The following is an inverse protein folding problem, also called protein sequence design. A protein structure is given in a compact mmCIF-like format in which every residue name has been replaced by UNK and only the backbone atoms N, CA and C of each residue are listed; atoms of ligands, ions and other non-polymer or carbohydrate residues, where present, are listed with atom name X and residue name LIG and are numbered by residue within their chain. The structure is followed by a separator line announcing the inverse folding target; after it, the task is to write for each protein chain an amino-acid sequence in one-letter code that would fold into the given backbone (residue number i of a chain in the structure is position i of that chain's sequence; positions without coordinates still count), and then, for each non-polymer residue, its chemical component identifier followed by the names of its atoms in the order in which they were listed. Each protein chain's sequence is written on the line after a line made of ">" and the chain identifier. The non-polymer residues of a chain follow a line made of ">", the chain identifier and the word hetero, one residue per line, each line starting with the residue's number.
data_IF_774805948619
#
_entry.id   IF_774805948619
#
_cell.length_a   1.000
_cell.length_b   1.000
_cell.length_c   1.000
_cell.angle_alpha   90.00
_cell.angle_beta   90.00
_cell.angle_gamma   90.00
#
_symmetry.space_group_name_H-M   'P 1'
#
loop_
_entity.id
_entity.type
_entity.pdbx_description
1 polymer ?
#
# COMPACT_ATOMS: atom_id res chain seq x y z
N UNK A 1 -10.67 -52.18 11.86
CA UNK A 1 -9.77 -50.48 11.77
C UNK A 1 -11.01 -50.24 11.38
N UNK A 2 -11.19 -48.77 11.89
CA UNK A 2 -11.69 -47.62 11.64
C UNK A 2 -11.87 -46.95 10.40
N UNK A 3 -11.69 -46.85 8.97
CA UNK A 3 -11.70 -46.49 7.78
C UNK A 3 -12.33 -44.97 7.70
N UNK A 4 -13.79 -44.86 8.62
CA UNK A 4 -14.12 -43.45 8.77
C UNK A 4 -13.64 -42.89 9.84
N UNK A 5 -12.83 -42.80 10.51
CA UNK A 5 -12.26 -41.64 11.58
C UNK A 5 -11.55 -40.63 10.85
N UNK A 6 -10.74 -40.80 9.48
CA UNK A 6 -9.41 -40.29 9.33
C UNK A 6 -9.49 -39.22 8.17
N UNK A 7 -11.19 -39.03 7.89
CA UNK A 7 -11.68 -37.75 6.78
C UNK A 7 -12.22 -36.70 7.50
N UNK A 8 -12.17 -36.55 8.63
CA UNK A 8 -12.67 -34.84 9.78
C UNK A 8 -11.82 -34.77 9.50
N UNK A 9 -10.80 -34.36 9.92
CA UNK A 9 -8.99 -33.53 9.68
C UNK A 9 -8.61 -32.14 8.72
N UNK A 10 -8.99 -32.73 7.12
CA UNK A 10 -9.09 -31.88 6.17
C UNK A 10 -9.73 -30.84 6.06
N UNK A 11 -10.57 -30.51 6.63
CA UNK A 11 -12.03 -29.37 6.09
C UNK A 11 -11.82 -28.11 7.24
N UNK A 12 -10.88 -28.08 8.07
CA UNK A 12 -10.84 -27.33 9.43
C UNK A 12 -9.52 -26.40 9.18
N UNK A 13 -8.35 -27.04 8.40
CA UNK A 13 -7.52 -26.32 8.16
C UNK A 13 -7.44 -24.84 7.38
N UNK A 14 -8.33 -25.05 6.35
CA UNK A 14 -7.93 -23.57 5.45
C UNK A 14 -9.09 -22.57 6.18
N UNK A 15 -10.15 -22.90 7.03
CA UNK A 15 -10.08 -21.50 7.94
C UNK A 15 -9.88 -21.43 8.63
N UNK A 16 -8.92 -22.35 10.03
CA UNK A 16 -8.50 -21.64 10.61
C UNK A 16 -7.57 -20.84 10.41
N UNK A 17 -6.72 -21.08 9.43
CA UNK A 17 -5.71 -20.45 8.55
C UNK A 17 -5.93 -18.83 8.22
N UNK A 18 -7.67 -18.74 7.66
CA UNK A 18 -7.66 -17.51 7.13
C UNK A 18 -8.25 -16.68 8.21
N UNK A 19 -8.90 -17.54 9.41
CA UNK A 19 -8.66 -16.72 10.67
C UNK A 19 -8.12 -16.25 11.50
N UNK A 20 -7.27 -17.20 11.56
CA UNK A 20 -5.78 -17.01 12.17
C UNK A 20 -4.82 -15.57 11.46
N UNK A 21 -5.05 -15.55 9.89
CA UNK A 21 -4.49 -14.67 9.13
C UNK A 21 -5.42 -13.06 9.40
N UNK A 22 -6.59 -13.55 9.12
CA UNK A 22 -7.43 -11.75 9.93
C UNK A 22 -7.33 -11.50 10.70
N UNK A 23 -6.87 -12.38 12.50
CA UNK A 23 -6.27 -12.05 13.31
C UNK A 23 -5.31 -11.35 13.03
N UNK A 24 -4.24 -12.02 12.92
CA UNK A 24 -2.69 -11.20 12.91
C UNK A 24 -2.60 -9.99 12.15
N UNK A 25 -2.98 -9.82 11.03
CA UNK A 25 -3.37 -8.44 10.15
C UNK A 25 -4.46 -7.26 10.77
N UNK A 26 -5.26 -7.69 11.63
CA UNK A 26 -5.50 -6.43 12.86
C UNK A 26 -5.01 -6.41 13.38
N UNK A 27 -4.29 -7.32 14.46
CA UNK A 27 -3.24 -6.65 15.91
C UNK A 27 -1.66 -6.49 15.10
N UNK A 28 -1.31 -6.76 13.86
CA UNK A 28 -0.11 -5.63 13.37
C UNK A 28 -0.74 -4.08 13.11
N UNK A 29 -0.08 -3.32 13.69
CA UNK A 29 -0.12 -1.48 13.34
C UNK A 29 0.52 -1.18 12.17
N UNK A 30 -0.06 -0.45 11.66
CA UNK A 30 0.54 0.20 10.75
C UNK A 30 0.49 1.76 10.53
N UNK A 31 1.57 2.27 11.26
CA UNK A 31 1.51 3.59 11.64
C UNK A 31 2.04 4.19 10.73
N UNK A 32 1.20 5.00 9.95
CA UNK A 32 1.90 5.94 8.86
C UNK A 32 2.69 7.39 9.50
N UNK A 33 2.31 7.52 10.78
CA UNK A 33 2.67 8.46 11.75
C UNK A 33 4.55 8.43 11.34
N UNK A 34 4.92 6.82 11.48
CA UNK A 34 5.75 6.73 11.81
C UNK A 34 7.11 6.53 10.36
N UNK A 35 6.26 6.76 9.28
CA UNK A 35 6.76 7.16 8.02
C UNK A 35 6.16 8.83 7.83
N UNK A 36 5.61 9.61 8.16
CA UNK A 36 5.80 10.74 7.81
C UNK A 36 6.75 11.30 9.27
N UNK A 37 6.94 10.49 10.00
CA UNK A 37 8.27 11.27 10.61
C UNK A 37 9.84 11.13 10.04
N UNK A 38 9.77 9.89 9.70
CA UNK A 38 10.57 9.22 8.61
C UNK A 38 10.55 10.65 7.42
N UNK A 39 9.76 10.75 6.63
CA UNK A 39 9.72 11.50 5.26
C UNK A 39 9.89 12.71 5.95
N UNK A 40 9.71 13.92 7.01
CA UNK A 40 10.29 14.93 7.35
C UNK A 40 11.56 14.94 7.65
N UNK A 41 12.32 13.75 7.87
CA UNK A 41 13.55 13.54 8.10
C UNK A 41 14.60 13.45 7.23
N UNK A 42 13.91 12.98 5.73
CA UNK A 42 15.01 12.92 4.77
C UNK A 42 15.39 14.47 4.05
N UNK A 43 16.68 14.65 4.12
CA UNK A 43 17.14 15.32 3.26
C UNK A 43 16.88 15.27 1.72
N UNK A 44 15.75 16.16 1.03
CA UNK A 44 15.92 16.22 -0.48
C UNK A 44 16.89 16.08 -1.60
N UNK A 45 18.02 17.10 -1.26
CA UNK A 45 19.04 17.39 -1.74
C UNK A 45 20.03 16.55 -1.63
N UNK A 46 20.19 15.44 -0.94
CA UNK A 46 21.04 14.38 -0.81
C UNK A 46 20.33 12.99 -0.96
N UNK A 47 19.16 12.93 -1.50
CA UNK A 47 18.51 11.76 -2.04
C UNK A 47 18.66 10.86 -2.94
N UNK A 48 18.88 9.51 -3.19
CA UNK A 48 19.64 9.07 -4.37
C UNK A 48 18.68 7.74 -4.54
N UNK A 49 18.09 7.62 -5.32
CA UNK A 49 17.77 6.29 -6.12
C UNK A 49 18.47 5.01 -6.70
N UNK A 50 18.02 3.99 -6.30
CA UNK A 50 18.76 2.78 -6.61
C UNK A 50 18.16 1.89 -7.62
N UNK A 51 16.93 2.52 -7.90
CA UNK A 51 15.11 2.26 -9.07
C UNK A 51 15.79 2.76 -10.08
N UNK A 52 14.96 2.16 -11.42
CA UNK A 52 14.14 2.92 -12.23
C UNK A 52 13.47 4.16 -12.40
N UNK A 53 13.18 4.18 -11.65
CA UNK A 53 12.43 5.76 -11.04
C UNK A 53 13.19 6.54 -10.14
N UNK A 54 13.63 8.01 -10.74
CA UNK A 54 14.43 8.52 -10.23
C UNK A 54 13.74 9.36 -8.88
N UNK A 55 14.41 9.12 -7.57
CA UNK A 55 13.63 9.96 -6.06
C UNK A 55 12.46 10.78 -6.23
N UNK A 56 12.19 11.81 -7.24
CA UNK A 56 10.93 12.40 -7.37
C UNK A 56 10.11 11.94 -8.12
N UNK A 57 10.31 10.86 -8.57
CA UNK A 57 9.13 10.40 -9.57
C UNK A 57 9.04 9.30 -8.45
N UNK A 58 9.32 8.35 -7.52
CA UNK A 58 8.92 7.62 -6.70
C UNK A 58 8.13 8.28 -5.56
N UNK A 59 8.31 9.41 -5.20
CA UNK A 59 7.56 10.49 -4.09
C UNK A 59 6.42 10.66 -5.00
N UNK A 60 6.21 11.09 -6.28
CA UNK A 60 5.04 11.26 -7.18
C UNK A 60 4.13 9.78 -7.04
N UNK A 61 4.52 9.37 -7.29
CA UNK A 61 3.75 7.95 -7.46
C UNK A 61 3.39 7.51 -6.19
N UNK A 62 4.04 7.68 -5.19
CA UNK A 62 3.45 7.60 -3.39
C UNK A 62 2.46 8.43 -3.04
N UNK A 63 2.48 9.49 -3.57
CA UNK A 63 1.13 10.66 -3.96
C UNK A 63 0.38 10.52 -4.39
N UNK A 64 0.53 10.22 -5.68
CA UNK A 64 -0.55 9.89 -6.31
C UNK A 64 -1.23 8.63 -5.45
N UNK A 65 -0.72 7.34 -5.22
CA UNK A 65 -1.03 6.23 -4.60
C UNK A 65 -1.92 6.77 -3.13
N UNK A 66 -1.83 7.96 -2.81
CA UNK A 66 -2.17 8.01 -1.29
C UNK A 66 -3.41 9.10 -1.42
N UNK A 67 -3.22 10.36 -2.69
CA UNK A 67 -4.26 11.39 -2.70
C UNK A 67 -5.41 10.20 -3.20
N UNK A 68 -5.47 9.38 -4.49
CA UNK A 68 -6.33 8.69 -4.28
C UNK A 68 -7.16 7.99 -3.98
N UNK A 69 -6.81 7.64 -2.94
CA UNK A 69 -7.39 7.17 -1.88
C UNK A 69 -9.04 7.76 -1.12
N UNK A 70 -8.56 9.11 -1.34
CA UNK A 70 -9.46 10.51 -1.01
C UNK A 70 -10.43 11.31 -2.10
N UNK A 71 -9.71 11.19 -3.43
CA UNK A 71 -9.84 11.97 -4.25
C UNK A 71 -10.78 10.81 -5.92
N UNK A 72 -10.35 9.69 -5.76
CA UNK A 72 -10.85 8.75 -6.37
C UNK A 72 -9.03 8.17 -7.51
N UNK A 73 -8.99 6.68 -7.99
CA UNK A 73 -8.13 6.53 -8.76
C UNK A 73 -8.93 6.87 -10.28
N UNK A 74 -7.68 7.40 -11.05
CA UNK A 74 -8.84 7.57 -12.26
C UNK A 74 -8.45 6.45 -12.97
N UNK A 75 -8.24 5.30 -13.19
CA UNK A 75 -9.09 3.71 -13.63
C UNK A 75 -9.31 3.00 -12.86
N UNK A 76 -10.01 2.10 -12.94
CA UNK A 76 -10.48 0.78 -11.74
C UNK A 76 -9.62 -0.51 -12.69
N UNK A 77 -9.19 -1.61 -12.30
CA UNK A 77 -8.98 -2.66 -12.89
C UNK A 77 -10.41 -3.40 -12.89
N UNK A 78 -10.43 -4.68 -13.55
CA UNK A 78 -11.90 -5.26 -13.80
C UNK A 78 -12.58 -5.84 -12.59
N UNK A 79 -13.56 -5.59 -12.54
CA UNK A 79 -14.26 -5.83 -11.19
C UNK A 79 -13.93 -7.33 -10.69
N UNK A 80 -14.65 -8.17 -11.46
CA UNK A 80 -13.63 -9.56 -11.29
C UNK A 80 -12.01 -9.59 -10.68
N UNK A 81 -11.29 -9.19 -11.15
CA UNK A 81 -9.71 -8.60 -10.32
C UNK A 81 -9.87 -7.97 -9.02
N UNK A 82 -10.59 -7.17 -8.78
CA UNK A 82 -10.90 -6.69 -7.25
C UNK A 82 -11.51 -7.67 -6.37
N UNK A 83 -12.88 -8.17 -6.79
CA UNK A 83 -13.72 -9.29 -6.29
C UNK A 83 -12.64 -10.75 -6.40
N UNK A 84 -11.28 -10.99 -6.11
CA UNK A 84 -10.91 -12.17 -6.42
C UNK A 84 -9.83 -12.15 -5.90
N UNK A 85 -8.43 -11.61 -6.29
CA UNK A 85 -6.93 -11.75 -5.57
C UNK A 85 -6.50 -10.36 -4.88
N UNK A 86 -7.69 -9.36 -4.87
CA UNK A 86 -7.65 -7.97 -4.10
C UNK A 86 -8.02 -8.27 -3.02
N UNK A 87 -8.94 -8.70 -2.19
CA UNK A 87 -9.29 -8.84 -1.07
C UNK A 87 -8.93 -9.55 -0.10
N UNK A 88 -8.04 -11.17 -0.54
CA UNK A 88 -7.41 -11.51 0.08
C UNK A 88 -5.56 -11.47 0.06
N UNK A 89 -5.20 -10.90 -1.07
CA UNK A 89 -4.23 -10.31 -0.83
C UNK A 89 -3.69 -9.35 0.17
N UNK A 90 -4.91 -8.27 0.45
CA UNK A 90 -4.60 -7.17 1.44
C UNK A 90 -4.21 -7.68 2.84
N UNK A 91 -5.27 -8.63 3.31
CA UNK A 91 -4.86 -9.77 4.68
C UNK A 91 -3.59 -10.57 4.32
N UNK A 92 -3.19 -10.97 3.33
CA UNK A 92 -2.28 -11.21 3.25
C UNK A 92 -0.88 -10.49 3.60
N UNK A 93 -0.59 -9.71 2.76
CA UNK A 93 0.45 -8.29 3.10
C UNK A 93 0.06 -8.00 4.36
N UNK A 94 -1.00 -7.12 4.84
CA UNK A 94 -1.20 -7.00 6.28
C UNK A 94 -0.91 -8.23 7.18
N UNK A 95 -1.08 -9.64 6.66
CA UNK A 95 -0.28 -10.26 8.14
C UNK A 95 1.25 -10.53 8.02
N UNK A 96 1.85 -10.55 6.49
CA UNK A 96 3.05 -10.81 6.09
C UNK A 96 3.88 -9.66 6.81
N UNK A 97 3.72 -8.24 6.78
CA UNK A 97 3.89 -7.19 6.51
C UNK A 97 4.68 -6.66 5.02
N UNK A 98 4.24 -7.72 4.20
CA UNK A 98 5.39 -6.87 2.96
C UNK A 98 4.41 -7.02 2.13
N UNK A 99 4.11 -5.99 1.09
CA UNK A 99 3.41 -5.78 -0.46
C UNK A 99 4.63 -5.93 -1.40
N UNK A 100 4.20 -6.76 -2.05
CA UNK A 100 4.92 -6.62 -3.60
C UNK A 100 4.36 -6.61 -4.61
N UNK A 101 5.06 -6.00 -5.46
CA UNK A 101 4.49 -5.15 -6.58
C UNK A 101 5.66 -4.44 -7.62
N UNK A 102 5.70 -4.67 -8.82
CA UNK A 102 6.50 -4.11 -9.75
C UNK A 102 6.79 -2.36 -8.95
N UNK A 103 8.07 -1.71 -8.72
CA UNK A 103 8.06 -0.41 -8.21
C UNK A 103 8.37 0.76 -9.29
N UNK A 104 8.01 0.22 -10.08
CA UNK A 104 8.29 1.28 -12.03
C UNK A 104 6.71 0.51 -12.32
N UNK A 105 5.97 0.16 -11.99
CA UNK A 105 4.32 -0.03 -12.73
C UNK A 105 3.69 1.71 -12.03
N UNK A 106 3.47 2.31 -13.13
CA UNK A 106 2.48 3.35 -13.11
C UNK A 106 0.92 3.08 -12.87
N UNK A 107 0.49 3.55 -12.11
CA UNK A 107 -1.24 4.49 -11.64
C UNK A 107 -2.43 4.03 -12.73
N UNK A 108 -2.59 2.99 -13.31
CA UNK A 108 -3.46 3.17 -14.66
C UNK A 108 -4.40 4.59 -14.38
N UNK A 109 -3.81 5.38 -15.62
CA UNK A 109 -5.37 6.42 -16.50
C UNK A 109 -4.62 7.56 -15.49
N UNK A 110 -3.56 7.45 -14.10
CA UNK A 110 -2.85 8.93 -13.64
C UNK A 110 -2.22 9.49 -14.59
N UNK A 111 -1.74 10.80 -14.23
CA UNK A 111 -0.75 11.47 -14.92
C UNK A 111 0.83 11.02 -14.95
N UNK A 112 1.64 11.38 -15.72
CA UNK A 112 3.08 11.06 -15.96
C UNK A 112 3.38 11.54 -14.96
N UNK A 113 5.00 10.74 -14.58
CA UNK A 113 5.61 10.92 -13.51
C UNK A 113 6.33 12.30 -13.91
N UNK A 114 7.13 12.95 -13.38
CA UNK A 114 7.96 14.25 -13.85
C UNK A 114 8.93 14.34 -13.27
N UNK A 115 10.10 13.64 -14.01
CA UNK A 115 11.48 13.37 -13.40
C UNK A 115 12.05 14.72 -13.67
N UNK A 116 11.94 16.21 -13.75
CA UNK A 116 12.35 17.04 -13.66
C UNK A 116 11.78 17.94 -12.45
N UNK A 117 10.52 17.08 -11.69
CA UNK A 117 10.05 18.08 -10.50
C UNK A 117 11.08 17.70 -9.31
N UNK A 118 11.19 19.09 -8.29
CA UNK A 118 12.44 19.33 -7.70
C UNK A 118 11.96 17.87 -6.83
N UNK A 119 12.85 17.35 -5.88
CA UNK A 119 12.54 16.18 -4.89
C UNK A 119 12.18 17.06 -3.16
N UNK A 120 12.22 17.95 -3.07
CA UNK A 120 11.57 18.82 -1.99
C UNK A 120 10.56 18.97 -2.18
N UNK A 121 10.19 19.85 -3.39
CA UNK A 121 8.87 19.77 -3.81
C UNK A 121 7.80 18.35 -4.00
N UNK A 122 8.92 17.53 -4.57
CA UNK A 122 7.66 16.07 -4.20
C UNK A 122 7.77 15.21 -3.13
N UNK A 123 8.56 15.71 -1.87
CA UNK A 123 8.88 15.27 -0.78
C UNK A 123 7.54 15.73 -0.27
N UNK A 124 7.08 17.36 0.03
CA UNK A 124 6.44 18.27 0.64
C UNK A 124 5.31 17.38 0.20
N UNK A 125 4.74 17.44 -1.32
CA UNK A 125 3.55 16.94 -1.78
C UNK A 125 3.18 15.64 -0.92
N UNK A 126 3.93 14.65 -1.02
CA UNK A 126 4.11 13.57 -0.17
C UNK A 126 3.65 13.48 1.42
N UNK A 127 4.51 14.47 1.70
CA UNK A 127 3.84 14.99 3.15
C UNK A 127 2.64 15.14 3.91
N UNK A 128 2.70 16.48 3.08
CA UNK A 128 1.25 16.59 2.84
C UNK A 128 -0.49 15.70 2.79
N UNK A 129 0.35 14.76 1.26
CA UNK A 129 -1.04 13.65 1.29
C UNK A 129 -1.21 12.65 2.21
N UNK A 130 -0.02 12.26 2.87
CA UNK A 130 0.16 11.34 3.80
C UNK A 130 -0.52 12.21 5.43
N UNK A 131 -0.52 13.51 5.56
CA UNK A 131 -1.16 14.07 6.39
C UNK A 131 -2.79 14.09 6.16
N UNK A 132 -3.03 14.63 5.32
CA UNK A 132 -4.15 15.15 4.60
C UNK A 132 -4.94 13.24 4.75
N UNK A 133 -4.65 11.91 4.35
CA UNK A 133 -5.21 11.20 4.63
C UNK A 133 -5.11 10.41 6.24
N UNK A 134 -4.08 10.91 7.02
CA UNK A 134 -4.79 10.57 8.20
C UNK A 134 -5.45 11.14 8.92
N UNK A 135 -5.65 12.69 8.43
CA UNK A 135 -7.11 13.22 9.49
C UNK A 135 -8.13 13.17 8.53
N UNK A 136 -8.13 12.69 7.60
CA UNK A 136 -9.51 12.29 7.36
C UNK A 136 -10.93 11.48 7.44
N UNK A 137 -11.80 12.27 7.39
CA UNK A 137 -13.06 11.48 7.93
C UNK A 137 -14.29 11.28 7.30
N UNK A 138 -14.06 11.45 5.77
CA UNK A 138 -14.67 11.47 4.64
C UNK A 138 -14.91 10.22 4.13
N UNK A 139 -15.70 9.95 3.20
CA UNK A 139 -16.10 8.78 2.45
C UNK A 139 -14.37 8.45 2.00
N UNK A 140 -13.75 7.47 2.21
CA UNK A 140 -12.88 6.65 1.16
C UNK A 140 -13.04 6.77 -0.18
N UNK A 141 -12.26 6.83 -1.30
CA UNK A 141 -13.19 5.81 -2.88
C UNK A 141 -12.33 4.52 -2.84
N UNK A 142 -12.80 4.10 -3.72
CA UNK A 142 -12.14 2.60 -4.02
C UNK A 142 -10.56 2.32 -4.86
N UNK A 143 -10.25 1.38 -3.84
CA UNK A 143 -8.73 1.17 -4.69
C UNK A 143 -8.75 0.68 -6.24
N UNK A 144 -8.18 0.68 -7.05
CA UNK A 144 -7.84 0.20 -8.06
C UNK A 144 -7.65 -0.86 -8.14
N UNK A 145 -6.86 -1.25 -7.82
CA UNK A 145 -6.85 -2.59 -7.75
C UNK A 145 -7.33 -3.66 -6.67
N UNK A 146 -7.81 -3.27 -5.88
CA UNK A 146 -8.22 -3.74 -4.35
C UNK A 146 -9.63 -3.36 -3.85
N UNK A 147 -10.41 -2.68 -4.69
CA UNK A 147 -12.05 -2.17 -4.44
C UNK A 147 -12.17 -1.69 -3.35
N UNK A 148 -13.23 -1.38 -2.48
CA UNK A 148 -13.40 -1.15 -1.22
C UNK A 148 -13.11 -1.22 -0.05
N UNK A 149 -11.84 -0.64 0.65
CA UNK A 149 -11.58 -0.74 1.76
C UNK A 149 -11.67 -0.10 2.70
N UNK A 150 -11.74 -0.66 4.12
CA UNK A 150 -11.93 0.38 5.39
C UNK A 150 -10.57 1.37 5.54
N UNK A 151 -10.86 2.16 6.13
CA UNK A 151 -9.57 2.99 6.75
C UNK A 151 -8.21 2.13 7.08
N UNK A 152 -8.82 1.26 7.85
CA UNK A 152 -7.80 0.32 8.58
C UNK A 152 -6.87 -0.25 7.64
N UNK A 153 -7.53 -0.91 6.54
CA UNK A 153 -7.31 -1.51 5.15
C UNK A 153 -6.36 -0.80 4.43
N UNK A 154 -7.07 0.64 4.33
CA UNK A 154 -6.22 1.61 3.52
C UNK A 154 -4.66 2.04 4.55
N UNK A 155 -4.23 2.21 6.02
CA UNK A 155 -3.61 2.62 6.68
C UNK A 155 -2.63 1.00 6.09
N UNK A 156 -2.95 0.15 5.92
CA UNK A 156 -2.08 -1.23 6.17
C UNK A 156 -1.13 -1.08 4.59
N UNK A 157 -2.14 -0.75 3.11
CA UNK A 157 -1.65 -0.79 2.30
C UNK A 157 -0.76 0.43 1.92
N UNK A 158 -1.12 1.44 2.34
CA UNK A 158 -0.51 3.13 2.43
C UNK A 158 1.01 2.55 2.96
N UNK A 159 0.84 1.93 3.84
CA UNK A 159 2.17 2.31 4.90
C UNK A 159 3.43 1.02 4.23
N UNK A 160 2.98 -0.08 3.89
CA UNK A 160 3.23 -1.01 3.30
C UNK A 160 4.06 -0.68 2.11
N UNK A 161 2.95 0.21 1.22
CA UNK A 161 3.83 0.54 -0.54
C UNK A 161 4.69 1.67 -0.19
N UNK A 162 4.24 2.78 0.91
CA UNK A 162 5.47 3.21 0.90
C UNK A 162 6.83 2.83 1.31
N UNK A 163 6.43 1.88 2.07
CA UNK A 163 7.89 1.65 2.90
C UNK A 163 8.71 0.72 1.67
N UNK A 164 8.03 -0.52 0.97
CA UNK A 164 8.66 -1.08 -0.18
C UNK A 164 9.41 -0.17 -1.08
N UNK A 165 8.55 1.09 -1.60
CA UNK A 165 9.30 2.58 -2.16
C UNK A 165 10.61 2.42 -1.87
N UNK A 166 10.57 3.26 -0.36
CA UNK A 166 11.30 3.76 0.33
C UNK A 166 12.77 3.33 0.29
N UNK A 167 12.37 2.04 0.33
CA UNK A 167 13.97 1.19 0.22
C UNK A 167 14.56 1.48 -1.03
N UNK A 168 13.79 1.72 -2.41
CA UNK A 168 14.52 2.47 -3.50
C UNK A 168 15.33 3.28 -3.28
N UNK A 169 15.46 4.32 -2.27
CA UNK A 169 15.81 5.75 -1.98
C UNK A 169 16.77 5.67 -0.66
N UNK A 170 18.08 6.25 -0.64
CA UNK A 170 19.09 6.03 0.08
C UNK A 170 19.52 7.74 -0.05
N UNK A 171 20.48 7.92 1.38
CA UNK A 171 20.84 9.43 1.41
C UNK A 171 22.63 9.26 0.60
N UNK A 172 23.08 9.96 0.03
CA UNK A 172 24.35 10.27 -0.49
C UNK A 172 24.83 11.02 0.02
#
# INVERSE_FOLDING_TARGET
>A
MNRRQFIKASVLTPVALVLASKLVATLRQYPLSDILVQLKALPPERLTSSGVWNVSQILQHCTQSISYSIYGYPQARSPLFQYSIGKLAVNAFAATGKLHHPLDEPIPGAPALEPGLPNDVALRELIYHVEQFMDWRGQLQPHFAFGNLTKAQYYSVHNLHLQSHLEQISIS
#
